data_IF_125696027564
#
_entry.id   IF_125696027564
#
_cell.length_a   1.000
_cell.length_b   1.000
_cell.length_c   1.000
_cell.angle_alpha   90.00
_cell.angle_beta   90.00
_cell.angle_gamma   90.00
#
_symmetry.space_group_name_H-M   'P 1'
#
loop_
_entity.id
_entity.type
_entity.pdbx_description
1 polymer ?
#
# COMPACT_ATOMS: atom_id res chain seq x y z
N UNK A 1 -0.61 9.51 1.73
CA UNK A 1 -1.25 9.55 1.25
C UNK A 1 -0.60 8.78 -0.39
N UNK A 2 -1.83 7.91 -1.27
CA UNK A 2 -2.00 7.29 -2.06
C UNK A 2 -0.60 7.44 -3.32
N UNK A 3 0.46 6.85 -3.84
CA UNK A 3 1.10 7.09 -5.16
C UNK A 3 0.97 5.67 -5.58
N UNK A 4 0.25 5.39 -7.39
CA UNK A 4 0.28 3.91 -7.71
C UNK A 4 2.00 3.97 -8.40
N UNK A 5 2.48 2.41 -7.90
CA UNK A 5 3.78 2.08 -8.62
C UNK A 5 3.46 0.95 -9.30
N UNK A 6 2.03 -0.15 -9.09
CA UNK A 6 2.38 -1.34 -9.95
C UNK A 6 0.37 -1.49 -9.75
N UNK A 7 -0.02 -2.51 -10.51
CA UNK A 7 -1.91 -3.00 -9.97
C UNK A 7 -1.99 -3.50 -8.67
N UNK A 8 -0.68 -3.94 -8.42
CA UNK A 8 -1.21 -4.38 -6.66
C UNK A 8 -0.69 -3.71 -5.79
N UNK A 9 0.54 -3.09 -6.29
CA UNK A 9 1.62 -1.69 -5.20
C UNK A 9 1.16 -0.66 -5.18
N UNK A 10 0.92 0.19 -3.86
CA UNK A 10 1.28 1.36 -4.06
C UNK A 10 2.01 1.70 -2.82
N UNK A 11 3.16 3.29 -3.09
CA UNK A 11 3.54 4.17 -1.89
C UNK A 11 3.05 5.21 -1.14
N UNK A 12 3.49 4.90 -0.04
CA UNK A 12 2.18 5.87 1.17
C UNK A 12 3.39 6.89 1.12
N UNK A 13 3.05 7.99 1.05
CA UNK A 13 3.66 9.62 1.39
C UNK A 13 3.17 9.55 3.08
N UNK A 14 3.71 9.28 3.83
CA UNK A 14 3.46 9.73 4.87
C UNK A 14 4.49 10.62 5.88
N UNK A 15 4.06 12.00 7.18
CA UNK A 15 4.80 12.25 8.00
C UNK A 15 6.28 11.76 8.31
N UNK A 16 6.48 10.31 8.47
CA UNK A 16 7.71 9.81 9.11
C UNK A 16 8.12 9.15 7.92
N UNK A 17 8.12 9.28 6.49
CA UNK A 17 8.79 9.22 5.46
C UNK A 17 7.71 8.32 4.58
N UNK A 18 8.29 7.83 3.43
CA UNK A 18 7.74 7.23 2.52
C UNK A 18 8.15 5.75 2.04
N UNK A 19 6.97 4.69 1.96
CA UNK A 19 7.45 3.18 1.62
C UNK A 19 6.33 2.93 0.67
N UNK A 20 7.30 1.88 0.21
CA UNK A 20 6.25 0.55 -0.61
C UNK A 20 5.63 0.36 0.27
N UNK A 21 4.05 -0.03 -0.35
CA UNK A 21 3.08 -0.90 0.73
C UNK A 21 2.68 -2.13 -0.47
N UNK A 22 3.53 -3.44 -0.37
CA UNK A 22 3.09 -4.64 -0.66
C UNK A 22 1.78 -5.03 -0.48
N UNK A 23 1.18 -5.65 -1.38
CA UNK A 23 0.02 -6.12 -0.63
C UNK A 23 -0.29 -7.80 -1.40
N UNK A 24 -0.87 -8.66 -0.96
CA UNK A 24 -1.06 -10.24 -1.32
C UNK A 24 -2.83 -9.92 -1.84
N UNK A 25 -2.75 -8.98 -2.66
CA UNK A 25 -4.28 -7.91 -3.12
C UNK A 25 -4.27 -9.87 -4.54
N UNK A 26 -5.24 -9.88 -4.99
CA UNK A 26 -5.34 -11.47 -5.68
C UNK A 26 -5.75 -10.33 -7.23
N UNK A 27 -5.37 -10.30 -8.05
CA UNK A 27 -4.78 -10.19 -9.58
C UNK A 27 -6.07 -10.32 -10.35
N UNK A 28 -6.95 -11.00 -10.01
CA UNK A 28 -7.27 -11.64 -10.66
C UNK A 28 -8.94 -10.99 -10.57
N UNK A 29 -9.09 -9.96 -9.33
CA UNK A 29 -9.97 -9.03 -9.10
C UNK A 29 -9.73 -7.70 -9.74
N UNK A 30 -8.72 -7.79 -10.48
CA UNK A 30 -8.47 -6.28 -11.12
C UNK A 30 -7.41 -5.70 -11.01
N UNK A 31 -7.35 -4.78 -10.69
CA UNK A 31 -6.23 -3.23 -10.16
C UNK A 31 -6.86 -3.48 -8.65
N UNK A 32 -5.37 -3.12 -7.55
CA UNK A 32 -5.48 -2.72 -6.37
C UNK A 32 -7.11 -1.48 -6.43
N UNK A 33 -8.05 -1.19 -5.89
CA UNK A 33 -8.82 0.15 -6.02
C UNK A 33 -8.62 1.04 -4.64
N UNK A 34 -7.27 1.26 -4.80
CA UNK A 34 -6.61 2.60 -4.42
C UNK A 34 -6.32 3.58 -5.63
N UNK A 35 -6.50 4.44 -4.69
CA UNK A 35 -6.35 5.73 -6.14
C UNK A 35 -5.44 6.75 -5.47
N UNK A 36 -4.65 7.31 -6.38
CA UNK A 36 -3.53 8.45 -6.01
C UNK A 36 -4.02 9.85 -5.43
N UNK A 37 -3.53 10.41 -4.45
CA UNK A 37 -4.17 11.21 -3.47
C UNK A 37 -4.76 10.32 -2.62
N UNK A 38 -5.55 9.18 -2.58
CA UNK A 38 -6.80 9.06 -1.31
C UNK A 38 -5.76 8.69 -0.05
N UNK A 39 -6.64 8.79 0.97
CA UNK A 39 -6.12 8.73 2.39
C UNK A 39 -6.31 7.33 2.53
N UNK A 40 -5.79 5.97 2.93
CA UNK A 40 -6.11 4.72 3.05
C UNK A 40 -5.14 4.57 4.58
N UNK A 41 -6.14 3.76 5.37
CA UNK A 41 -5.06 3.05 6.77
C UNK A 41 -4.47 1.73 6.11
N UNK A 42 -2.91 1.78 6.60
CA UNK A 42 -2.42 0.29 6.28
C UNK A 42 -2.28 -0.28 7.46
N UNK A 43 -2.85 -1.91 8.03
CA UNK A 43 -2.09 -2.52 8.95
C UNK A 43 -0.94 -3.49 8.67
N UNK A 44 -0.04 -3.69 9.19
CA UNK A 44 1.06 -4.39 8.71
C UNK A 44 2.10 -4.39 9.11
N UNK A 45 3.49 -4.82 8.85
CA UNK A 45 4.84 -5.07 9.50
C UNK A 45 5.50 -4.40 8.28
N UNK A 46 7.17 -3.62 8.60
CA UNK A 46 8.18 -3.32 7.52
C UNK A 46 8.92 -4.35 7.71
N UNK A 47 9.01 -5.14 6.04
CA UNK A 47 10.43 -5.93 6.18
C UNK A 47 11.56 -5.62 6.34
N UNK A 48 12.40 -6.35 6.91
CA UNK A 48 14.45 -5.26 7.23
C UNK A 48 14.78 -5.28 5.96
N UNK A 49 14.08 -5.97 4.34
CA UNK A 49 14.77 -5.54 2.95
C UNK A 49 14.11 -3.83 2.58
N UNK A 50 14.67 -3.68 1.43
CA UNK A 50 14.47 -2.21 0.93
C UNK A 50 13.61 -2.88 -0.59
N UNK A 51 12.67 -2.24 -1.07
CA UNK A 51 12.12 -2.56 -2.51
C UNK A 51 13.03 -1.90 -3.58
N UNK A 52 12.13 -2.44 -4.74
CA UNK A 52 13.25 -1.78 -5.75
C UNK A 52 13.36 -0.69 -6.47
N UNK A 53 12.63 0.34 -5.22
CA UNK A 53 12.03 1.79 -5.49
C UNK A 53 13.19 1.88 -4.88
N UNK A 54 14.10 1.62 -3.89
CA UNK A 54 14.95 1.92 -2.80
C UNK A 54 14.37 2.53 -1.67
N UNK A 55 13.16 2.72 -1.25
CA UNK A 55 12.51 2.75 0.18
C UNK A 55 11.94 1.36 0.97
N UNK A 56 11.73 1.68 2.56
CA UNK A 56 11.36 0.53 2.52
C UNK A 56 10.09 0.28 2.23
N UNK A 57 10.01 -1.70 2.66
CA UNK A 57 8.99 -2.11 2.34
C UNK A 57 7.95 -2.48 3.55
N UNK A 58 6.89 -2.24 3.36
CA UNK A 58 5.66 -2.69 4.35
C UNK A 58 4.28 -3.40 3.70
N UNK A 59 4.57 -4.95 3.98
CA UNK A 59 3.63 -6.01 3.99
C UNK A 59 2.46 -5.91 4.58
N UNK A 60 1.17 -5.61 3.84
CA UNK A 60 0.26 -4.82 4.22
C UNK A 60 -1.01 -6.49 4.34
N UNK A 61 -0.98 -6.48 6.15
CA UNK A 61 -2.23 -7.30 5.81
C UNK A 61 -3.57 -6.92 6.29
N UNK A 62 -3.93 -5.31 6.43
CA UNK A 62 -5.29 -4.96 6.14
C UNK A 62 -4.57 -3.67 5.28
N UNK A 63 -5.31 -3.49 4.57
CA UNK A 63 -5.93 -2.07 3.61
C UNK A 63 -7.29 -1.37 3.95
N UNK A 64 -7.61 -0.15 4.54
CA UNK A 64 -8.79 -0.02 4.66
C UNK A 64 -8.61 1.54 4.30
N UNK A 65 -10.06 1.76 3.31
CA UNK A 65 -10.35 2.70 2.80
C UNK A 65 -11.24 4.07 3.85
N UNK A 66 -11.03 5.38 3.55
CA UNK A 66 -11.43 6.47 4.49
C UNK A 66 -13.30 5.86 4.84
N UNK A 67 -14.04 5.20 4.39
CA UNK A 67 -15.31 5.24 4.82
C UNK A 67 -15.10 3.75 5.68
N UNK A 68 -13.90 3.60 5.87
CA UNK A 68 -13.93 2.20 6.81
C UNK A 68 -14.00 0.60 5.87
N UNK A 69 -14.59 0.62 4.65
CA UNK A 69 -14.20 -0.64 4.31
C UNK A 69 -13.03 -1.19 3.86
N UNK A 70 -12.53 -2.76 4.18
CA UNK A 70 -11.43 -3.15 4.20
C UNK A 70 -10.97 -4.21 2.51
N UNK A 71 -9.83 -3.86 2.01
CA UNK A 71 -10.02 -4.25 0.99
C UNK A 71 -9.33 -5.87 0.84
N UNK A 72 -8.42 -6.21 1.94
CA UNK A 72 -7.62 -7.11 2.34
C UNK A 72 -8.01 -7.27 3.54
#
# INVERSE_FOLDING_TARGET
MVRLTDEEDFLLDTANGRFEVETLWDERQGVLPVQPGQFVTVIGSFDDDVSSLGVPEFEATQVIQADGSRLI
#
